data_IF_086925891688
#
_entry.id   IF_086925891688
#
_cell.length_a   1.000
_cell.length_b   1.000
_cell.length_c   1.000
_cell.angle_alpha   90.00
_cell.angle_beta   90.00
_cell.angle_gamma   90.00
#
_symmetry.space_group_name_H-M   'P 1'
#
loop_
_entity.id
_entity.type
_entity.pdbx_description
1 polymer ?
#
# COMPACT_ATOMS: atom_id res chain seq x y z
N UNK A 1 33.95 -3.09 -19.32
CA UNK A 1 32.55 -4.15 -19.95
C UNK A 1 32.75 -5.52 -19.37
N UNK A 2 33.38 -6.39 -18.57
CA UNK A 2 33.40 -7.55 -17.90
C UNK A 2 32.24 -7.54 -17.02
N UNK A 3 32.92 -6.53 -15.99
CA UNK A 3 32.39 -5.81 -14.67
C UNK A 3 30.64 -5.55 -15.54
N UNK A 4 30.51 -5.04 -16.00
CA UNK A 4 29.40 -4.59 -16.43
C UNK A 4 28.41 -5.70 -16.65
N UNK A 5 29.05 -6.74 -17.47
CA UNK A 5 28.15 -7.67 -17.94
C UNK A 5 27.89 -8.84 -16.49
N UNK A 6 28.92 -8.73 -15.73
CA UNK A 6 28.89 -9.37 -14.28
C UNK A 6 27.41 -8.80 -13.78
N UNK A 7 27.53 -7.73 -13.56
CA UNK A 7 26.73 -7.18 -12.71
C UNK A 7 25.40 -7.00 -12.97
N UNK A 8 25.05 -6.78 -14.64
CA UNK A 8 23.88 -6.92 -15.23
C UNK A 8 23.32 -8.26 -14.86
N UNK A 9 24.18 -8.86 -15.17
CA UNK A 9 23.38 -10.98 -15.12
C UNK A 9 23.54 -11.05 -13.07
N UNK A 10 24.01 -10.73 -12.37
CA UNK A 10 23.66 -10.93 -11.09
C UNK A 10 22.29 -10.63 -10.43
N UNK A 11 22.26 -9.01 -10.61
CA UNK A 11 21.56 -7.71 -10.48
C UNK A 11 20.45 -7.70 -11.72
N UNK A 12 19.83 -7.96 -12.15
CA UNK A 12 19.15 -7.35 -13.23
C UNK A 12 18.55 -6.46 -13.26
N UNK A 13 17.87 -6.19 -11.82
CA UNK A 13 17.41 -4.72 -11.89
C UNK A 13 18.22 -3.32 -11.22
N UNK A 14 19.55 -3.61 -11.31
CA UNK A 14 20.50 -2.69 -11.07
C UNK A 14 21.03 -2.02 -12.73
N UNK A 15 20.70 -0.62 -12.69
CA UNK A 15 21.05 0.07 -14.03
C UNK A 15 22.60 0.49 -13.35
N UNK A 16 23.32 0.40 -15.18
CA UNK A 16 24.88 0.62 -15.00
C UNK A 16 24.69 1.30 -15.89
N UNK A 17 25.44 2.42 -15.25
CA UNK A 17 26.08 3.62 -15.97
C UNK A 17 27.90 3.65 -15.78
N UNK A 18 28.27 3.64 -17.28
CA UNK A 18 29.37 3.38 -17.54
C UNK A 18 30.33 4.95 -17.37
N UNK A 19 31.60 5.53 -16.65
CA UNK A 19 32.11 6.61 -16.81
C UNK A 19 33.51 6.18 -17.86
N UNK A 20 33.75 7.16 -19.14
CA UNK A 20 34.89 7.31 -19.48
C UNK A 20 35.59 8.19 -20.11
N UNK A 21 36.88 7.72 -20.63
CA UNK A 21 37.34 9.09 -21.03
C UNK A 21 37.72 9.09 -22.65
N UNK A 22 36.95 7.90 -23.10
CA UNK A 22 36.87 7.04 -24.91
C UNK A 22 35.81 7.63 -25.22
N UNK A 23 35.27 8.19 -26.31
CA UNK A 23 34.21 8.96 -26.71
C UNK A 23 33.62 7.85 -27.90
N UNK A 24 34.34 6.93 -28.15
CA UNK A 24 34.24 5.97 -29.28
C UNK A 24 33.17 5.13 -29.96
N UNK A 25 32.50 5.22 -30.72
CA UNK A 25 31.30 4.97 -31.09
C UNK A 25 31.18 3.20 -30.83
N UNK A 26 32.44 2.62 -31.17
CA UNK A 26 32.49 1.18 -31.20
C UNK A 26 32.60 0.72 -29.63
N UNK A 27 32.89 1.43 -28.48
CA UNK A 27 32.96 1.46 -26.88
C UNK A 27 31.54 1.67 -26.36
N UNK A 28 31.06 2.63 -26.99
CA UNK A 28 29.48 2.82 -26.95
C UNK A 28 28.61 1.56 -26.75
N UNK A 29 28.78 1.35 -28.18
CA UNK A 29 28.03 -0.32 -28.64
C UNK A 29 28.57 -1.66 -27.41
N UNK A 30 29.71 -1.66 -27.17
CA UNK A 30 30.12 -2.64 -26.49
C UNK A 30 29.50 -2.80 -25.16
N UNK A 31 28.91 -1.31 -24.78
CA UNK A 31 29.10 -1.02 -23.12
C UNK A 31 27.72 -1.53 -23.06
N UNK A 32 26.54 -1.11 -23.77
CA UNK A 32 25.53 -0.75 -24.35
C UNK A 32 24.97 -2.61 -24.33
N UNK A 33 25.43 -3.09 -25.54
CA UNK A 33 25.49 -4.82 -25.84
C UNK A 33 25.96 -5.65 -23.69
N UNK A 34 26.88 -5.12 -23.32
CA UNK A 34 27.66 -5.74 -21.91
C UNK A 34 26.12 -5.38 -20.71
N UNK A 35 25.32 -4.59 -21.34
CA UNK A 35 24.19 -4.73 -20.42
C UNK A 35 24.29 -3.11 -19.82
N UNK A 36 24.78 -2.05 -19.94
CA UNK A 36 24.78 -0.58 -19.47
C UNK A 36 23.92 0.02 -19.92
N UNK A 37 23.36 0.62 -19.15
CA UNK A 37 21.84 1.69 -19.05
C UNK A 37 22.15 2.92 -19.45
N UNK A 38 23.59 3.71 -19.19
CA UNK A 38 24.10 4.60 -19.94
C UNK A 38 25.46 5.02 -19.96
N UNK A 39 26.04 6.05 -20.49
CA UNK A 39 27.45 5.96 -20.78
C UNK A 39 27.40 7.77 -20.55
N UNK A 40 28.72 8.06 -19.83
CA UNK A 40 29.37 9.41 -19.71
C UNK A 40 30.26 10.10 -20.06
N UNK A 41 30.71 10.50 -20.89
CA UNK A 41 32.51 10.67 -20.54
C UNK A 41 33.05 11.96 -19.95
N UNK A 42 34.22 11.63 -19.73
CA UNK A 42 35.40 12.57 -18.77
C UNK A 42 35.83 14.08 -19.99
N UNK A 43 35.61 14.75 -19.44
CA UNK A 43 35.54 15.39 -18.16
C UNK A 43 33.92 15.46 -18.03
N UNK A 44 33.19 14.98 -16.92
CA UNK A 44 31.97 15.17 -16.76
C UNK A 44 30.83 15.83 -16.04
N UNK A 45 30.03 16.36 -17.37
CA UNK A 45 28.71 17.33 -16.81
C UNK A 45 27.72 16.43 -16.12
N UNK A 46 27.70 17.73 -14.73
CA UNK A 46 26.53 17.16 -13.90
C UNK A 46 25.34 17.05 -14.55
N UNK A 47 24.40 18.02 -15.29
CA UNK A 47 23.79 17.55 -16.17
C UNK A 47 23.34 16.43 -16.79
N UNK A 48 24.50 16.32 -17.50
CA UNK A 48 24.69 14.95 -18.53
C UNK A 48 24.37 13.83 -17.57
N UNK A 49 25.51 13.64 -16.20
CA UNK A 49 25.68 12.45 -15.17
C UNK A 49 23.99 12.29 -14.93
N UNK A 50 23.43 13.00 -14.34
CA UNK A 50 22.35 13.35 -13.50
C UNK A 50 21.22 12.89 -14.37
N UNK A 51 21.12 13.86 -15.86
CA UNK A 51 20.14 12.45 -16.73
C UNK A 51 20.39 11.64 -17.05
N UNK A 52 21.91 10.98 -17.56
CA UNK A 52 21.73 9.24 -17.26
C UNK A 52 21.72 8.07 -16.17
N UNK A 53 22.08 8.86 -14.80
CA UNK A 53 21.55 8.19 -13.73
C UNK A 53 20.26 8.71 -13.61
N UNK A 54 19.47 9.10 -13.71
CA UNK A 54 17.68 9.37 -13.59
C UNK A 54 17.39 8.24 -14.92
N UNK A 55 17.51 7.86 -15.86
CA UNK A 55 17.00 7.32 -17.33
C UNK A 55 16.82 5.78 -16.51
N UNK A 56 18.57 5.59 -16.17
CA UNK A 56 19.33 3.86 -15.54
C UNK A 56 17.92 3.74 -14.45
N UNK A 57 17.60 4.66 -13.20
CA UNK A 57 17.09 4.57 -12.10
C UNK A 57 15.52 4.29 -12.84
N UNK A 58 14.87 4.91 -13.63
CA UNK A 58 13.55 4.96 -14.30
C UNK A 58 13.73 3.68 -14.44
N UNK A 59 14.30 2.92 -15.47
CA UNK A 59 14.44 1.74 -16.04
C UNK A 59 14.49 0.44 -15.22
N UNK A 60 15.89 1.17 -14.13
CA UNK A 60 15.62 -0.10 -12.88
C UNK A 60 13.97 -0.49 -11.91
N UNK A 61 13.59 0.30 -11.31
CA UNK A 61 12.26 0.63 -11.02
C UNK A 61 11.54 0.05 -11.85
N UNK A 62 11.07 0.42 -13.54
CA UNK A 62 10.47 -0.65 -14.37
C UNK A 62 11.29 -2.20 -14.58
N UNK A 63 12.00 -3.00 -14.31
CA UNK A 63 12.45 -3.82 -13.96
C UNK A 63 12.23 -4.24 -13.23
N UNK A 64 12.19 -4.00 -12.29
CA UNK A 64 11.83 -4.54 -10.74
C UNK A 64 10.50 -4.75 -10.50
N UNK A 65 9.54 -3.56 -11.21
CA UNK A 65 8.35 -3.70 -11.29
C UNK A 65 7.87 -5.41 -11.80
N UNK A 66 8.62 -6.02 -12.80
CA UNK A 66 8.64 -6.47 -13.69
C UNK A 66 8.80 -7.95 -12.71
N UNK A 67 9.94 -8.28 -12.48
CA UNK A 67 10.45 -9.07 -11.74
C UNK A 67 10.02 -9.21 -10.24
N UNK A 68 9.46 -8.20 -9.92
CA UNK A 68 8.31 -8.49 -8.61
C UNK A 68 7.25 -8.85 -8.28
N UNK A 69 6.76 -9.20 -9.67
CA UNK A 69 5.42 -9.76 -10.15
C UNK A 69 5.79 -11.49 -9.76
N UNK A 70 7.43 -11.44 -9.77
CA UNK A 70 7.77 -13.24 -9.61
C UNK A 70 8.64 -13.09 -8.32
N UNK A 71 8.00 -12.61 -6.88
CA UNK A 71 8.24 -13.79 -6.21
C UNK A 71 9.53 -13.04 -4.86
N UNK A 72 9.62 -11.81 -4.59
CA UNK A 72 10.02 -11.45 -3.69
C UNK A 72 9.16 -11.65 -1.86
N UNK A 73 9.60 -12.53 -1.45
CA UNK A 73 8.93 -12.82 -0.20
C UNK A 73 9.30 -11.78 0.85
N UNK A 74 8.87 -10.79 1.42
CA UNK A 74 9.58 -9.70 2.31
C UNK A 74 10.50 -10.54 3.62
N UNK A 75 12.03 -10.46 3.45
CA UNK A 75 12.77 -11.24 4.58
C UNK A 75 13.17 -10.41 5.97
N UNK A 76 12.35 -9.19 6.00
CA UNK A 76 12.38 -8.47 7.13
C UNK A 76 11.35 -8.56 7.99
N UNK A 77 11.01 -7.81 8.94
CA UNK A 77 9.96 -8.37 10.41
C UNK A 77 8.50 -8.09 9.94
N UNK A 78 8.23 -8.31 8.66
CA UNK A 78 7.14 -7.84 7.82
C UNK A 78 6.91 -6.28 7.36
N UNK A 79 6.05 -6.18 6.74
CA UNK A 79 5.35 -4.96 6.53
C UNK A 79 4.68 -4.31 7.71
N UNK A 80 4.34 -3.04 7.57
CA UNK A 80 3.55 -2.16 8.57
C UNK A 80 2.17 -2.29 8.14
N UNK A 81 1.02 -2.36 9.12
CA UNK A 81 -0.43 -2.58 8.67
C UNK A 81 -0.81 -1.45 9.64
N UNK A 82 -1.36 -0.66 8.47
CA UNK A 82 -2.73 0.71 9.24
C UNK A 82 -3.63 0.20 9.17
N UNK A 83 -4.71 0.42 9.83
CA UNK A 83 -6.22 0.14 9.68
C UNK A 83 -6.73 1.26 9.81
N UNK A 84 -7.61 2.20 9.14
CA UNK A 84 -8.34 3.13 8.54
C UNK A 84 -9.98 2.80 9.04
N UNK A 85 -10.26 3.26 10.28
CA UNK A 85 -12.00 2.85 10.59
C UNK A 85 -12.41 4.10 10.98
N UNK A 86 -13.83 4.75 10.13
CA UNK A 86 -14.55 5.78 10.01
C UNK A 86 -15.80 5.91 11.63
N UNK A 87 -15.61 6.86 12.03
CA UNK A 87 -16.26 7.09 13.67
C UNK A 87 -18.03 6.78 13.04
N UNK A 88 -18.27 6.85 12.02
CA UNK A 88 -19.65 7.56 11.16
C UNK A 88 -19.12 7.22 9.63
N UNK A 89 -20.25 7.02 8.99
CA UNK A 89 -20.25 7.31 7.53
C UNK A 89 -20.05 8.46 7.52
N UNK A 90 -19.56 8.77 6.10
CA UNK A 90 -19.12 10.14 5.68
C UNK A 90 -17.84 11.19 6.20
N UNK A 91 -17.84 10.63 7.98
CA UNK A 91 -16.20 11.12 7.90
C UNK A 91 -14.90 11.32 7.60
N UNK A 92 -14.66 10.27 5.93
CA UNK A 92 -13.87 10.54 5.14
C UNK A 92 -13.02 9.47 5.42
N UNK A 93 -12.91 8.26 6.04
CA UNK A 93 -12.16 7.36 6.29
C UNK A 93 -11.47 6.97 5.04
N UNK A 94 -12.18 5.88 4.31
CA UNK A 94 -11.81 6.21 2.78
C UNK A 94 -10.99 6.77 2.12
N UNK A 95 -11.57 7.99 2.00
CA UNK A 95 -10.71 9.15 1.36
C UNK A 95 -8.98 9.27 2.16
N UNK A 96 -9.07 8.82 3.62
CA UNK A 96 -8.01 9.61 4.30
C UNK A 96 -6.90 8.27 3.91
N UNK A 97 -7.50 7.07 4.33
CA UNK A 97 -7.06 5.66 3.60
C UNK A 97 -6.37 5.42 2.29
N UNK A 98 -6.99 6.27 1.02
CA UNK A 98 -6.40 6.28 -0.56
C UNK A 98 -5.59 7.21 -0.11
N UNK A 99 -5.62 8.43 0.51
CA UNK A 99 -4.49 9.41 0.45
C UNK A 99 -3.18 9.25 1.43
N UNK A 100 -3.40 7.95 2.57
CA UNK A 100 -2.20 7.80 3.06
C UNK A 100 -1.56 6.63 3.01
N UNK A 101 -2.25 5.76 1.56
CA UNK A 101 -1.96 4.55 0.60
C UNK A 101 -1.06 5.55 -0.23
N UNK A 102 -1.67 6.86 -1.27
CA UNK A 102 -1.05 7.01 -2.30
C UNK A 102 0.53 8.06 -1.70
N UNK A 103 0.64 8.62 -0.52
CA UNK A 103 1.67 8.94 0.00
C UNK A 103 2.75 7.91 0.79
N UNK A 104 2.42 7.17 1.54
CA UNK A 104 3.27 6.00 1.60
C UNK A 104 4.16 5.66 -0.09
N UNK A 105 3.34 5.48 -0.88
CA UNK A 105 4.05 4.77 -2.19
C UNK A 105 4.68 6.20 -3.00
N UNK A 106 4.42 7.49 -2.57
CA UNK A 106 5.18 8.57 -3.26
C UNK A 106 6.36 8.89 -2.74
N UNK A 107 6.34 7.98 -1.39
CA UNK A 107 7.51 8.16 -0.54
C UNK A 107 8.80 7.07 -1.21
N UNK A 108 7.87 6.58 -2.38
CA UNK A 108 9.47 5.36 -2.22
C UNK A 108 8.99 3.78 -1.57
N UNK A 109 7.79 3.48 -0.96
CA UNK A 109 7.28 2.04 -0.25
C UNK A 109 6.44 1.35 -1.10
N UNK A 110 6.59 -0.20 -1.31
CA UNK A 110 5.98 -1.19 -1.83
C UNK A 110 3.92 -1.22 -0.91
N UNK A 111 3.37 -0.57 -1.34
CA UNK A 111 2.15 -0.07 -0.81
C UNK A 111 0.82 -0.99 -1.11
N UNK A 112 -0.04 -1.95 -0.66
CA UNK A 112 -0.93 -2.21 -1.02
C UNK A 112 -2.01 -1.71 0.07
N UNK A 113 -3.68 -0.98 -0.75
CA UNK A 113 -4.43 -0.76 -0.10
C UNK A 113 -5.45 -1.70 -0.50
N UNK A 114 -6.22 -2.12 0.60
CA UNK A 114 -7.19 -2.74 0.71
C UNK A 114 -8.57 -2.34 1.02
N UNK A 115 -9.42 -2.58 0.66
CA UNK A 115 -10.52 -2.23 1.02
C UNK A 115 -11.49 -3.43 1.44
N UNK A 116 -11.74 -3.55 3.04
CA UNK A 116 -12.82 -4.27 3.81
C UNK A 116 -13.89 -3.61 4.31
N UNK A 117 -14.43 -2.71 4.02
CA UNK A 117 -15.97 -2.11 3.63
C UNK A 117 -16.32 -3.40 2.50
N UNK A 118 -16.13 -4.20 2.92
CA UNK A 118 -16.71 -5.55 2.70
C UNK A 118 -18.37 -5.34 1.91
N UNK A 119 -19.15 -4.65 2.54
CA UNK A 119 -20.65 -4.30 2.16
C UNK A 119 -20.49 -3.05 1.11
N UNK A 120 -19.87 -1.86 1.39
CA UNK A 120 -20.14 -0.60 0.92
C UNK A 120 -19.06 0.15 0.19
N UNK A 121 -17.49 -0.46 0.10
CA UNK A 121 -16.24 -0.28 0.19
C UNK A 121 -16.50 0.08 -1.44
N UNK A 122 -15.71 1.69 -1.48
CA UNK A 122 -15.59 2.57 -2.58
C UNK A 122 -14.45 2.31 -3.46
N UNK A 123 -13.65 2.37 -2.53
CA UNK A 123 -11.94 2.62 -3.39
C UNK A 123 -11.91 2.52 -5.10
N UNK A 124 -12.76 1.39 -5.00
CA UNK A 124 -13.10 1.28 -6.94
C UNK A 124 -13.27 2.21 -8.00
N UNK A 125 -14.49 3.08 -6.98
CA UNK A 125 -15.02 3.87 -7.53
C UNK A 125 -13.84 5.58 -7.34
N UNK A 126 -13.44 5.22 -6.63
CA UNK A 126 -12.72 6.50 -6.27
C UNK A 126 -11.19 6.67 -7.10
N UNK A 127 -10.56 5.52 -7.37
CA UNK A 127 -9.68 5.20 -8.28
C UNK A 127 -10.48 4.82 -9.86
N UNK A 128 -11.62 4.89 -10.18
CA UNK A 128 -12.03 4.29 -11.43
C UNK A 128 -11.38 3.15 -11.92
N UNK A 129 -11.16 2.12 -11.20
CA UNK A 129 -10.78 0.65 -11.51
C UNK A 129 -11.68 0.24 -11.03
N UNK A 130 -11.84 -0.92 -12.94
CA UNK A 130 -12.60 -2.08 -12.84
C UNK A 130 -11.80 -3.25 -12.58
N UNK A 131 -12.54 -4.04 -12.04
CA UNK A 131 -11.46 -5.24 -11.50
C UNK A 131 -12.48 -6.63 -10.66
N UNK A 132 -12.39 -7.38 -11.70
CA UNK A 132 -13.42 -8.67 -11.41
C UNK A 132 -12.72 -9.62 -9.89
N UNK A 133 -11.95 -8.93 -9.27
CA UNK A 133 -11.42 -10.08 -8.47
C UNK A 133 -11.48 -9.55 -7.08
N UNK A 134 -11.47 -9.96 -5.65
CA UNK A 134 -11.90 -9.28 -4.63
C UNK A 134 -11.48 -10.25 -3.43
N UNK A 135 -11.65 -9.17 -2.47
CA UNK A 135 -11.32 -10.32 -0.98
C UNK A 135 -11.82 -11.38 -0.51
N UNK A 136 -12.83 -11.83 -1.65
CA UNK A 136 -14.11 -12.99 -1.41
C UNK A 136 -13.33 -13.97 -2.27
N UNK A 137 -12.25 -13.47 -3.39
CA UNK A 137 -11.37 -14.53 -4.17
C UNK A 137 -10.52 -15.20 -3.43
N UNK A 138 -10.08 -14.88 -2.08
CA UNK A 138 -9.25 -15.11 -1.48
C UNK A 138 -9.42 -15.53 -0.45
N UNK A 139 -10.56 -15.21 0.12
CA UNK A 139 -11.47 -15.71 1.46
C UNK A 139 -11.69 -17.33 1.24
N UNK A 140 -12.13 -18.05 0.32
CA UNK A 140 -12.27 -19.14 -0.07
C UNK A 140 -10.96 -20.17 -0.09
N UNK A 141 -9.64 -19.81 0.15
CA UNK A 141 -8.88 -20.39 -0.16
C UNK A 141 -7.72 -20.16 1.07
N UNK A 142 -7.44 -21.68 1.57
CA UNK A 142 -6.96 -22.17 2.51
C UNK A 142 -5.54 -21.80 3.07
N UNK A 143 -4.95 -21.53 1.70
CA UNK A 143 -3.01 -21.31 1.99
C UNK A 143 -3.19 -20.19 0.57
N UNK A 144 -3.11 -18.78 1.24
CA UNK A 144 -2.40 -17.96 0.21
C UNK A 144 -1.41 -17.83 -0.01
N UNK A 145 -1.11 -18.57 -1.18
CA UNK A 145 0.42 -18.70 -1.75
C UNK A 145 0.71 -16.75 -2.33
N UNK A 146 2.06 -16.74 -2.47
CA UNK A 146 2.40 -15.37 -3.11
C UNK A 146 1.90 -14.93 -4.49
N UNK A 147 1.64 -15.97 -5.44
CA UNK A 147 1.33 -16.01 -6.70
C UNK A 147 -0.47 -15.80 -6.74
N UNK A 148 -0.95 -17.00 -6.20
CA UNK A 148 -3.05 -16.55 -6.08
C UNK A 148 -2.96 -14.84 -5.09
N UNK A 149 -1.97 -14.77 -4.26
CA UNK A 149 -2.29 -13.14 -3.88
C UNK A 149 -1.82 -12.09 -5.09
N UNK A 150 -0.53 -12.72 -5.79
CA UNK A 150 -0.57 -11.71 -6.88
C UNK A 150 -1.68 -11.52 -7.93
N UNK A 151 -2.52 -12.65 -8.40
CA UNK A 151 -3.83 -12.71 -9.10
C UNK A 151 -4.69 -11.74 -8.91
N UNK A 152 -4.98 -12.43 -7.36
CA UNK A 152 -6.07 -11.16 -6.71
C UNK A 152 -6.05 -9.51 -6.49
N UNK A 153 -4.53 -8.94 -6.64
CA UNK A 153 -4.57 -7.77 -6.64
C UNK A 153 -4.19 -7.20 -8.00
N UNK A 154 -4.92 -5.66 -8.03
CA UNK A 154 -4.68 -5.04 -8.78
C UNK A 154 -3.86 -3.85 -9.52
N UNK A 155 -3.10 -3.97 -10.25
CA UNK A 155 -1.48 -3.19 -9.95
C UNK A 155 -2.04 -1.75 -10.58
N UNK A 156 -2.09 -0.58 -9.85
CA UNK A 156 -3.04 0.30 -10.13
C UNK A 156 -1.62 1.21 -10.76
N UNK A 157 -2.14 2.12 -12.00
CA UNK A 157 -1.39 3.08 -12.73
C UNK A 157 -0.44 3.87 -11.46
N UNK A 158 -1.07 4.52 -9.89
CA UNK A 158 -0.17 5.08 -8.92
C UNK A 158 1.19 4.12 -8.65
N UNK A 159 0.98 3.35 -8.83
CA UNK A 159 1.72 1.77 -8.30
C UNK A 159 1.46 1.32 -7.11
N UNK A 160 0.09 1.33 -6.29
CA UNK A 160 -0.53 0.65 -5.58
C UNK A 160 -1.01 -0.47 -6.36
N UNK A 161 -0.76 -1.31 -5.28
CA UNK A 161 -1.23 -3.01 -4.86
C UNK A 161 -3.02 -2.48 -4.57
N UNK A 162 -3.79 -2.37 -5.42
CA UNK A 162 -5.18 -2.54 -5.25
C UNK A 162 -6.07 -4.07 -4.57
N UNK A 163 -6.24 -4.39 -3.56
CA UNK A 163 -7.18 -5.28 -2.90
C UNK A 163 -8.35 -5.02 -2.79
N UNK A 164 -9.70 -5.70 -3.22
CA UNK A 164 -11.21 -4.57 -3.62
C UNK A 164 -11.85 -5.30 -2.78
N UNK A 165 -13.16 -4.73 -2.56
CA UNK A 165 -14.39 -5.29 -1.49
C UNK A 165 -14.67 -5.92 -3.01
N UNK A 166 -15.69 -7.14 -2.45
CA UNK A 166 -16.68 -7.43 -3.92
C UNK A 166 -17.76 -6.72 -4.18
N UNK A 167 -17.82 -6.56 -5.44
CA UNK A 167 -19.15 -6.00 -6.22
C UNK A 167 -20.47 -6.33 -5.43
N UNK A 168 -20.45 -6.94 -5.28
CA UNK A 168 -21.86 -7.39 -4.50
C UNK A 168 -21.72 -7.73 -2.88
N UNK A 169 -22.01 -7.07 -2.03
CA UNK A 169 -22.06 -6.34 -0.53
C UNK A 169 -22.55 -7.53 -0.03
N UNK A 170 -23.37 -8.19 -0.48
CA UNK A 170 -23.45 -9.77 0.40
C UNK A 170 -22.72 -10.54 0.45
N UNK A 171 -21.97 -11.11 -0.59
CA UNK A 171 -20.90 -11.42 -0.44
C UNK A 171 -19.46 -11.16 0.82
N UNK A 172 -19.54 -10.21 0.96
CA UNK A 172 -18.92 -9.61 2.01
C UNK A 172 -18.95 -10.78 3.76
N UNK A 173 -19.92 -11.12 3.67
CA UNK A 173 -20.07 -12.33 4.78
C UNK A 173 -19.31 -13.32 4.63
N UNK A 174 -18.75 -13.64 3.42
CA UNK A 174 -17.85 -14.81 2.89
C UNK A 174 -16.80 -14.95 3.66
N UNK A 175 -16.18 -13.55 4.06
CA UNK A 175 -15.04 -13.17 4.52
C UNK A 175 -15.01 -13.36 6.03
N UNK A 176 -14.64 -14.50 6.78
CA UNK A 176 -14.63 -14.90 7.85
C UNK A 176 -13.21 -13.97 8.20
N UNK A 177 -13.10 -13.80 9.77
CA UNK A 177 -11.85 -13.65 10.86
C UNK A 177 -10.75 -14.47 10.26
N UNK A 178 -10.52 -15.55 10.33
CA UNK A 178 -9.80 -16.26 9.79
C UNK A 178 -9.12 -15.81 8.77
N UNK A 179 -10.30 -15.68 7.79
CA UNK A 179 -9.79 -15.58 6.07
C UNK A 179 -9.07 -14.05 6.23
N UNK A 180 -9.50 -12.89 6.87
CA UNK A 180 -9.17 -11.78 6.99
C UNK A 180 -7.24 -12.06 7.61
N UNK A 181 -6.90 -12.36 8.43
CA UNK A 181 -6.01 -12.71 9.04
C UNK A 181 -4.98 -13.57 8.64
N UNK A 182 -5.23 -14.45 7.45
CA UNK A 182 -4.70 -15.04 6.52
C UNK A 182 -4.06 -13.85 5.24
N UNK A 183 -5.13 -13.10 5.02
CA UNK A 183 -4.65 -12.23 3.53
C UNK A 183 -3.78 -10.95 4.47
N UNK A 184 -4.12 -10.56 5.67
CA UNK A 184 -3.21 -9.68 6.51
C UNK A 184 -1.88 -10.40 6.50
N UNK A 185 -1.41 -10.75 7.06
CA UNK A 185 -0.45 -12.02 6.66
C UNK A 185 0.01 -11.77 5.61
N UNK A 186 -0.82 -12.39 4.72
CA UNK A 186 0.43 -12.38 3.19
C UNK A 186 0.42 -11.07 2.40
N UNK A 187 -0.26 -10.16 2.54
CA UNK A 187 -0.34 -8.68 2.55
C UNK A 187 1.49 -8.20 3.67
N UNK A 188 0.88 -8.58 4.93
CA UNK A 188 2.58 -8.06 5.32
C UNK A 188 3.65 -8.75 5.14
N UNK A 189 4.05 -9.67 4.43
CA UNK A 189 4.91 -10.68 3.88
C UNK A 189 5.02 -9.86 2.55
N UNK A 190 4.59 -9.11 1.98
CA UNK A 190 4.90 -8.98 0.70
C UNK A 190 5.28 -6.92 0.57
N UNK A 191 4.39 -6.78 1.22
CA UNK A 191 4.41 -5.21 0.94
C UNK A 191 4.81 -4.46 2.18
N UNK A 192 5.75 -3.10 1.87
CA UNK A 192 6.35 -2.74 3.28
C UNK A 192 5.21 -2.19 4.04
N UNK A 193 4.27 -1.15 3.43
CA UNK A 193 3.04 -0.99 3.86
C UNK A 193 1.35 -1.62 3.48
N UNK A 194 0.84 -2.07 4.17
CA UNK A 194 -0.51 -2.34 4.12
C UNK A 194 -1.38 -1.92 4.89
N UNK A 195 -2.10 -0.31 3.96
CA UNK A 195 -3.51 0.18 4.39
C UNK A 195 -4.54 -0.22 4.35
N UNK A 196 -5.34 -0.70 5.32
CA UNK A 196 -6.50 -1.02 5.44
C UNK A 196 -7.73 -0.55 5.41
N UNK A 197 -8.97 -0.09 4.68
CA UNK A 197 -9.76 0.69 5.19
C UNK A 197 -10.76 -0.73 5.52
N UNK A 198 -11.24 -0.46 6.70
CA UNK A 198 -12.20 -0.69 6.90
C UNK A 198 -13.49 -0.28 7.42
N UNK A 199 -13.97 0.74 6.70
CA UNK A 199 -15.24 1.40 6.78
C UNK A 199 -15.56 2.04 8.10
N UNK A 200 -17.27 2.07 8.28
CA UNK A 200 -17.53 2.41 9.73
C UNK A 200 -18.41 1.50 10.17
N UNK A 201 -18.54 0.16 9.62
CA UNK A 201 -19.06 -1.01 9.85
C UNK A 201 -18.33 -1.82 11.05
N UNK A 202 -18.60 -2.49 11.27
CA UNK A 202 -17.61 -4.00 12.80
C UNK A 202 -18.22 -4.99 12.34
N UNK A 203 -17.63 -5.67 11.64
CA UNK A 203 -17.59 -7.15 11.61
C UNK A 203 -16.27 -8.23 11.95
N UNK A 204 -16.28 -9.54 11.97
CA UNK A 204 -15.17 -10.47 12.45
C UNK A 204 -13.94 -10.15 11.68
N UNK A 205 -14.17 -9.77 9.81
CA UNK A 205 -13.10 -9.63 9.32
C UNK A 205 -12.29 -8.21 9.43
N UNK A 206 -12.82 -6.96 9.81
CA UNK A 206 -12.36 -5.66 10.20
C UNK A 206 -11.85 -5.57 11.73
N UNK A 207 -12.86 -6.83 12.36
CA UNK A 207 -11.89 -7.31 14.28
C UNK A 207 -10.88 -7.34 13.60
N UNK A 208 -10.67 -8.57 13.20
CA UNK A 208 -8.98 -9.12 13.03
C UNK A 208 -8.37 -8.28 12.37
N UNK A 209 -8.41 -7.31 11.25
CA UNK A 209 -7.79 -6.48 10.53
C UNK A 209 -7.09 -5.70 11.61
N UNK A 210 -7.99 -5.02 12.45
CA UNK A 210 -7.60 -4.10 13.49
C UNK A 210 -6.85 -4.74 14.54
N UNK A 211 -6.99 -5.79 15.04
CA UNK A 211 -6.09 -6.40 15.94
C UNK A 211 -4.90 -6.72 15.51
N UNK A 212 -4.81 -7.04 14.11
CA UNK A 212 -3.29 -7.27 13.90
C UNK A 212 -2.71 -6.37 13.09
N UNK A 213 -3.40 -4.80 13.08
CA UNK A 213 -2.53 -3.90 12.91
C UNK A 213 -1.55 -3.37 13.44
N UNK A 214 -0.34 -2.53 13.69
CA UNK A 214 0.51 -2.23 13.43
C UNK A 214 -0.02 -0.64 13.69
N UNK A 215 -0.59 0.59 13.84
CA UNK A 215 -1.80 1.30 13.67
C UNK A 215 -3.21 1.28 13.57
N UNK A 216 -3.82 1.68 14.72
CA UNK A 216 -5.10 1.81 13.77
C UNK A 216 -5.84 3.70 14.53
N UNK A 217 -6.19 3.72 12.95
CA UNK A 217 -6.38 5.16 12.32
C UNK A 217 -7.70 5.02 12.85
N UNK A 218 -8.50 5.62 14.13
CA UNK A 218 -10.13 6.41 13.75
C UNK A 218 -10.26 7.39 13.46
N UNK A 219 -11.21 7.86 12.40
CA UNK A 219 -10.78 9.21 11.57
C UNK A 219 -12.48 9.61 12.00
N UNK A 220 -12.22 10.94 12.82
CA UNK A 220 -13.31 11.38 13.14
C UNK A 220 -13.93 12.86 12.51
N UNK A 221 -15.17 13.41 12.80
CA UNK A 221 -15.12 14.62 12.45
C UNK A 221 -15.36 15.51 13.56
N UNK A 222 -14.95 17.29 13.34
CA UNK A 222 -15.54 17.63 14.96
C UNK A 222 -16.99 18.31 14.87
N UNK A 223 -18.11 17.08 14.76
CA UNK A 223 -19.09 17.10 15.37
C UNK A 223 -19.73 16.11 16.24
N UNK A 224 -20.47 16.62 16.95
CA UNK A 224 -20.58 15.87 18.61
C UNK A 224 -21.40 14.15 18.29
N UNK A 225 -21.95 14.06 17.13
CA UNK A 225 -22.55 13.06 16.38
C UNK A 225 -20.90 11.67 16.26
N UNK A 226 -20.43 12.64 15.59
CA UNK A 226 -18.91 11.78 14.98
C UNK A 226 -18.17 11.33 16.27
N UNK A 227 -17.89 12.10 17.19
CA UNK A 227 -16.82 12.04 18.68
C UNK A 227 -17.91 11.35 19.48
N UNK A 228 -19.30 10.88 19.33
CA UNK A 228 -19.99 9.95 20.19
C UNK A 228 -20.02 8.87 19.41
N UNK A 229 -19.51 8.69 18.55
CA UNK A 229 -19.56 7.50 17.44
C UNK A 229 -17.95 7.12 18.00
N UNK A 230 -17.13 7.91 17.96
CA UNK A 230 -15.61 7.52 18.13
C UNK A 230 -15.60 6.63 19.23
N UNK A 231 -16.50 7.36 20.42
CA UNK A 231 -16.34 6.97 21.72
C UNK A 231 -16.82 6.10 21.83
N UNK A 232 -17.85 5.50 21.18
CA UNK A 232 -18.47 4.23 20.98
C UNK A 232 -17.73 2.92 20.44
N UNK A 233 -17.26 3.38 19.50
CA UNK A 233 -16.32 2.25 18.81
C UNK A 233 -14.85 2.46 19.38
N UNK A 234 -14.44 2.76 20.09
CA UNK A 234 -13.11 2.92 21.15
C UNK A 234 -13.14 1.78 22.34
N UNK A 235 -14.68 1.88 22.75
CA UNK A 235 -15.12 1.29 24.20
C UNK A 235 -15.95 0.18 23.92
N UNK A 236 -15.88 -0.10 22.36
CA UNK A 236 -16.33 -1.45 22.04
C UNK A 236 -15.12 -2.73 21.37
N UNK A 237 -14.01 -1.57 20.82
CA UNK A 237 -12.95 -2.44 21.00
C UNK A 237 -12.43 -2.44 21.99
N UNK A 238 -12.21 -2.01 23.24
CA UNK A 238 -11.88 -2.27 24.38
C UNK A 238 -12.82 -3.55 25.28
N UNK A 239 -13.67 -3.49 25.12
CA UNK A 239 -14.79 -4.32 25.90
C UNK A 239 -14.51 -5.91 24.47
N UNK A 240 -14.52 -6.06 23.59
CA UNK A 240 -14.27 -7.15 22.81
C UNK A 240 -12.82 -7.25 22.60
N UNK A 241 -12.15 -6.54 23.29
CA UNK A 241 -10.69 -7.02 23.22
C UNK A 241 -9.59 -7.03 22.03
N UNK A 242 -10.45 -6.62 21.03
CA UNK A 242 -9.59 -6.07 19.66
C UNK A 242 -8.52 -5.17 19.94
N UNK A 243 -8.80 -4.05 20.90
CA UNK A 243 -7.52 -2.85 20.80
C UNK A 243 -7.56 -2.12 21.50
N UNK A 244 -6.82 -1.55 22.43
CA UNK A 244 -6.80 -0.89 23.92
C UNK A 244 -7.04 1.07 23.26
N UNK A 245 -7.68 1.98 23.73
CA UNK A 245 -8.09 3.04 23.70
C UNK A 245 -6.51 3.83 23.44
N UNK A 246 -5.36 3.72 24.07
CA UNK A 246 -4.26 4.06 24.18
C UNK A 246 -3.56 3.48 22.44
N UNK A 247 -3.96 2.51 22.27
CA UNK A 247 -3.18 2.00 21.08
C UNK A 247 -3.73 2.46 20.07
N UNK A 248 -4.87 3.30 20.11
CA UNK A 248 -5.72 3.71 18.94
C UNK A 248 -5.49 5.61 19.05
N UNK A 249 -5.04 5.58 17.33
CA UNK A 249 -4.41 7.03 16.65
C UNK A 249 -6.12 7.89 16.36
N UNK A 250 -6.43 8.77 17.01
CA UNK A 250 -7.82 9.24 16.20
C UNK A 250 -7.10 10.10 15.27
N UNK A 251 -7.90 10.38 14.14
CA UNK A 251 -7.65 11.52 13.32
C UNK A 251 -8.93 12.46 13.01
N UNK A 252 -8.65 13.68 13.57
CA UNK A 252 -9.94 14.62 13.18
C UNK A 252 -10.18 15.10 11.92
N UNK A 253 -10.76 14.82 11.00
CA UNK A 253 -11.27 15.07 9.85
C UNK A 253 -11.69 16.47 9.71
N UNK A 254 -11.60 17.11 8.83
CA UNK A 254 -12.19 18.57 8.53
C UNK A 254 -12.35 19.54 9.41
N UNK A 255 -11.25 19.72 10.27
CA UNK A 255 -11.03 20.38 11.56
C UNK A 255 -11.19 21.95 11.02
N UNK A 256 -11.87 23.00 11.08
CA UNK A 256 -11.45 24.37 11.10
C UNK A 256 -11.21 25.13 12.26
N UNK A 257 -10.66 26.00 12.56
CA UNK A 257 -10.46 26.79 13.85
C UNK A 257 -12.14 27.43 14.00
N UNK A 258 -12.73 27.53 13.48
CA UNK A 258 -14.27 27.54 13.83
C UNK A 258 -15.30 26.41 14.11
N UNK A 259 -14.67 25.46 14.03
CA UNK A 259 -15.33 23.79 14.43
C UNK A 259 -15.12 23.51 15.88
N UNK A 260 -14.76 24.26 16.68
CA UNK A 260 -13.91 23.71 18.35
C UNK A 260 -15.58 23.15 18.45
N UNK A 261 -15.51 21.79 19.64
CA UNK A 261 -16.68 20.95 20.29
C UNK A 261 -16.55 21.52 21.78
N UNK A 262 -17.06 22.43 22.20
CA UNK A 262 -17.39 22.25 23.50
C UNK A 262 -17.46 21.06 24.47
N UNK A 263 -16.40 20.57 25.76
CA UNK A 263 -16.23 19.44 26.35
C UNK A 263 -18.09 19.21 26.68
N UNK A 264 -18.79 19.92 27.14
CA UNK A 264 -20.23 19.31 27.77
C UNK A 264 -20.91 18.93 27.07
N UNK A 265 -20.76 19.16 25.63
CA UNK A 265 -21.56 18.37 24.53
C UNK A 265 -21.32 16.45 24.70
N UNK A 266 -19.90 16.18 24.60
CA UNK A 266 -19.18 14.95 24.35
C UNK A 266 -20.02 13.93 25.83
N UNK A 267 -19.99 14.83 26.60
CA UNK A 267 -20.17 13.81 28.01
C UNK A 267 -21.02 12.44 27.94
#
# INVERSE_FOLDING_TARGET
LELIREVSLRFPSVGVVMITTDAGPHLFADAMDSGARGLVTLPVSYEELANRVQAAAQWSTGVRRHLSSAGDVFTGPGGTVVTVTGAKGGVGATVTAIQLALAAQASGHTVALVDMDLQTGDIASFLDVQFRRSLVDLALITDISPRVLADAVFSHSTGLALLLAPGEGERGEEVSDRSARQIVSALRSRYEIVVIDCGGQMNGANAAAIEMADTALLVTTPDVVAVRGAKRIVRMWERLQIRKAEETVTLVNRFTRNTEIQPPLIQ
#
